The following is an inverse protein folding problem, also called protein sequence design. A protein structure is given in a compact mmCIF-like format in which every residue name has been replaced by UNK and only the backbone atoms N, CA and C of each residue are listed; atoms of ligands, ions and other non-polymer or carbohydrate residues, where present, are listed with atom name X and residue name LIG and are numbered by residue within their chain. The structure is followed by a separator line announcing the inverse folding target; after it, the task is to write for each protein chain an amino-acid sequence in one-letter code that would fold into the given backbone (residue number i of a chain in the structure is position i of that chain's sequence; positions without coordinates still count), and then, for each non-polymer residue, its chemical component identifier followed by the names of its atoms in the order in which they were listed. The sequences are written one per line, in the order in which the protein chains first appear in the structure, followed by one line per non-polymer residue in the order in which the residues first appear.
data_IF_095754251691
#
_entry.id   IF_095754251691
#
_cell.length_a   1.000
_cell.length_b   1.000
_cell.length_c   1.000
_cell.angle_alpha   90.00
_cell.angle_beta   90.00
_cell.angle_gamma   90.00
#
_symmetry.space_group_name_H-M   'P 1'
#
loop_
_entity.id
_entity.type
_entity.pdbx_description
1 polymer ?
#
# COMPACT_ATOMS: atom_id res chain seq x y z
N UNK A 1 9.46 0.12 22.66
CA UNK A 1 9.11 -0.39 21.05
C UNK A 1 9.95 0.00 20.06
N UNK A 2 10.21 -0.92 19.26
CA UNK A 2 11.22 -1.00 18.26
C UNK A 2 11.58 -0.22 17.15
N UNK A 3 11.76 0.50 16.68
CA UNK A 3 11.78 0.95 15.38
C UNK A 3 12.34 0.11 14.38
N UNK A 4 11.52 0.35 13.32
CA UNK A 4 12.37 -0.34 11.66
C UNK A 4 13.22 0.54 11.15
N UNK A 5 14.57 -0.03 11.13
CA UNK A 5 15.80 0.22 10.16
C UNK A 5 16.03 -0.60 8.93
N UNK A 6 16.00 0.62 7.81
CA UNK A 6 16.10 -0.03 6.48
C UNK A 6 16.65 0.65 5.77
N UNK A 7 18.59 -0.14 5.06
CA UNK A 7 19.13 0.76 4.37
C UNK A 7 19.29 0.19 3.01
N UNK A 8 19.01 1.36 1.88
CA UNK A 8 19.05 0.88 0.75
C UNK A 8 19.93 0.31 0.13
N UNK A 9 19.85 -0.85 -0.94
CA UNK A 9 20.72 -1.43 -1.55
C UNK A 9 20.79 -1.43 -3.15
N UNK A 10 21.75 -1.27 -3.67
CA UNK A 10 21.57 -1.34 -5.25
C UNK A 10 22.25 -2.48 -5.98
N UNK A 11 21.37 -2.74 -6.90
CA UNK A 11 21.72 -4.15 -7.57
C UNK A 11 21.88 -3.34 -9.50
N UNK A 12 22.49 -3.91 -10.14
CA UNK A 12 21.96 -4.01 -11.63
C UNK A 12 21.20 -5.13 -11.84
N UNK A 13 20.48 -4.92 -12.53
CA UNK A 13 19.65 -5.92 -13.04
C UNK A 13 19.77 -5.75 -14.62
N UNK A 14 19.49 -7.73 -15.30
CA UNK A 14 19.57 -7.32 -16.86
C UNK A 14 18.52 -6.97 -17.30
N UNK A 15 18.99 -5.75 -18.14
CA UNK A 15 17.86 -4.64 -18.65
C UNK A 15 16.78 -5.72 -19.44
N UNK A 16 16.94 -6.93 -20.20
CA UNK A 16 15.95 -7.91 -20.50
C UNK A 16 14.83 -7.97 -19.51
N UNK A 17 15.18 -7.91 -18.37
CA UNK A 17 13.98 -8.63 -17.86
C UNK A 17 12.75 -7.66 -17.41
N UNK A 18 11.91 -8.21 -17.44
CA UNK A 18 10.45 -7.52 -17.65
C UNK A 18 10.13 -7.32 -15.91
N UNK A 19 9.43 -6.60 -15.60
CA UNK A 19 8.75 -6.38 -14.37
C UNK A 19 7.66 -7.13 -13.82
N UNK A 20 7.05 -7.77 -14.49
CA UNK A 20 5.72 -8.46 -14.44
C UNK A 20 6.83 -10.37 -14.22
N UNK A 21 7.84 -9.90 -15.14
CA UNK A 21 8.68 -11.73 -14.85
C UNK A 21 9.16 -12.53 -13.55
N UNK A 22 9.51 -10.83 -12.94
CA UNK A 22 9.94 -10.48 -11.71
C UNK A 22 9.04 -11.02 -10.66
N UNK A 23 7.40 -10.54 -10.89
CA UNK A 23 5.91 -10.69 -9.90
C UNK A 23 6.53 -12.00 -10.32
N UNK A 24 6.25 -12.83 -11.31
CA UNK A 24 5.68 -14.22 -11.46
C UNK A 24 6.85 -15.22 -10.60
N UNK A 25 8.10 -14.57 -10.85
CA UNK A 25 9.28 -15.42 -9.80
C UNK A 25 9.23 -15.49 -8.60
N UNK A 26 8.61 -14.68 -8.00
CA UNK A 26 8.51 -13.63 -6.43
C UNK A 26 7.94 -14.62 -5.53
N UNK A 27 8.66 -15.82 -4.63
CA UNK A 27 8.27 -16.16 -3.89
C UNK A 27 7.72 -15.84 -2.59
N UNK A 28 8.18 -14.43 -2.58
CA UNK A 28 7.81 -13.81 -1.46
C UNK A 28 6.11 -13.86 -0.92
N UNK A 29 6.08 -13.43 0.22
CA UNK A 29 4.36 -12.94 0.74
C UNK A 29 4.29 -11.95 0.12
N UNK A 30 2.52 -12.25 -0.47
CA UNK A 30 2.00 -10.73 -0.70
C UNK A 30 2.24 -10.00 -1.63
N UNK A 31 3.40 -10.41 -2.89
CA UNK A 31 4.21 -9.62 -3.60
C UNK A 31 2.92 -8.86 -4.34
N UNK A 32 3.36 -7.49 -5.12
CA UNK A 32 2.57 -6.21 -5.19
C UNK A 32 3.68 -5.60 -6.37
N UNK A 33 2.99 -5.70 -7.42
CA UNK A 33 4.37 -5.02 -8.99
C UNK A 33 3.01 -3.49 -8.86
N UNK A 34 3.83 -2.46 -9.01
CA UNK A 34 2.73 -1.39 -9.30
C UNK A 34 3.80 -0.84 -10.47
N UNK A 35 3.70 -0.29 -11.85
CA UNK A 35 4.12 -0.25 -12.99
C UNK A 35 3.20 1.30 -13.55
N UNK A 36 4.27 2.08 -13.92
CA UNK A 36 3.69 2.87 -14.16
C UNK A 36 3.90 3.21 -15.60
N UNK A 37 2.75 3.44 -16.81
CA UNK A 37 2.27 3.64 -17.94
C UNK A 37 2.52 5.06 -18.41
N UNK A 38 2.76 6.29 -17.13
CA UNK A 38 2.30 7.78 -17.76
C UNK A 38 3.58 8.74 -17.11
N UNK A 39 3.60 9.38 -18.54
CA UNK A 39 4.46 10.63 -17.99
C UNK A 39 6.05 10.42 -18.49
N UNK A 40 7.25 11.56 -18.43
CA UNK A 40 8.84 11.64 -17.98
C UNK A 40 8.71 12.61 -16.39
N UNK A 41 9.80 11.62 -15.75
CA UNK A 41 9.57 10.01 -16.06
C UNK A 41 8.63 9.40 -15.38
N UNK A 42 8.19 8.39 -16.76
CA UNK A 42 8.18 6.89 -16.52
C UNK A 42 8.86 6.14 -16.56
N UNK A 43 9.89 5.61 -15.28
CA UNK A 43 10.52 4.69 -15.71
C UNK A 43 10.69 3.95 -14.32
N UNK A 44 9.32 3.72 -13.32
CA UNK A 44 9.85 2.70 -12.64
C UNK A 44 8.91 1.86 -12.33
N UNK A 45 9.42 0.69 -12.13
CA UNK A 45 8.13 -0.32 -11.42
C UNK A 45 8.87 -1.09 -10.69
N UNK A 46 7.67 -0.79 -9.77
CA UNK A 46 7.92 -0.92 -8.13
C UNK A 46 7.45 -2.47 -7.66
N UNK A 47 8.48 -3.40 -7.34
CA UNK A 47 8.21 -4.83 -6.57
C UNK A 47 8.02 -4.61 -5.26
N UNK A 48 7.38 -4.65 -4.75
CA UNK A 48 7.44 -4.72 -3.32
C UNK A 48 6.89 -6.00 -2.76
N UNK A 49 6.93 -6.49 -1.88
CA UNK A 49 6.60 -7.77 -1.07
C UNK A 49 6.60 -7.77 0.90
N UNK A 50 5.93 -8.31 1.64
CA UNK A 50 5.76 -8.16 2.80
C UNK A 50 6.87 -8.74 3.57
N UNK A 51 8.02 -8.09 3.88
CA UNK A 51 9.03 -8.77 4.83
C UNK A 51 8.58 -9.08 6.20
N UNK A 52 7.48 -8.52 6.93
CA UNK A 52 6.47 -8.43 8.04
C UNK A 52 4.77 -9.11 8.17
N UNK A 53 4.60 -9.50 9.08
CA UNK A 53 2.67 -9.75 8.74
C UNK A 53 2.33 -8.85 8.46
N UNK A 54 1.31 -9.10 7.40
CA UNK A 54 0.23 -8.24 6.62
C UNK A 54 -0.37 -7.75 7.75
N UNK A 55 -1.03 -6.38 7.67
CA UNK A 55 -1.51 -5.57 8.77
C UNK A 55 -3.16 -5.50 7.99
N UNK A 56 -4.06 -6.17 8.55
CA UNK A 56 -5.52 -6.04 8.38
C UNK A 56 -5.98 -4.43 8.98
N UNK A 57 -5.68 -3.67 8.63
CA UNK A 57 -7.30 -2.94 8.82
C UNK A 57 -8.20 -2.97 9.31
N UNK A 58 -8.53 -3.54 10.37
CA UNK A 58 -10.20 -4.19 10.19
C UNK A 58 -11.09 -2.51 10.28
N UNK A 59 -12.47 -3.08 9.46
CA UNK A 59 -13.49 -2.32 9.25
C UNK A 59 -14.60 -1.93 10.86
N UNK A 60 -13.98 -3.63 11.72
CA UNK A 60 -15.00 -3.86 12.81
C UNK A 60 -14.26 -2.87 13.91
N UNK A 61 -15.10 -1.61 14.38
CA UNK A 61 -15.36 -0.59 15.29
C UNK A 61 -14.90 0.96 14.42
N UNK A 62 -14.92 0.41 12.77
CA UNK A 62 -15.10 1.66 12.27
C UNK A 62 -15.83 2.78 12.39
N UNK A 63 -16.26 4.14 12.68
CA UNK A 63 -16.52 5.12 13.51
C UNK A 63 -16.07 5.90 14.64
N UNK A 64 -15.08 5.33 14.71
CA UNK A 64 -13.97 6.21 15.59
C UNK A 64 -12.98 6.93 15.62
N UNK A 65 -12.12 6.12 13.84
CA UNK A 65 -10.89 6.69 13.89
C UNK A 65 -10.00 5.82 14.35
N UNK A 66 -10.45 4.67 14.81
CA UNK A 66 -9.86 3.72 15.16
C UNK A 66 -8.31 2.98 13.94
N UNK A 67 -8.82 3.01 12.69
CA UNK A 67 -8.13 2.42 11.61
C UNK A 67 -7.18 3.73 11.00
N UNK A 68 -7.43 5.13 11.43
CA UNK A 68 -6.40 6.04 11.48
C UNK A 68 -5.29 6.12 12.16
N UNK A 69 -5.81 6.04 13.52
CA UNK A 69 -4.74 5.81 14.76
C UNK A 69 -3.68 4.26 14.39
N UNK A 70 -4.49 3.15 14.06
CA UNK A 70 -3.80 1.91 14.37
C UNK A 70 -2.87 2.56 12.28
N UNK A 71 -3.05 2.91 11.33
CA UNK A 71 -2.19 3.91 10.56
C UNK A 71 -1.32 4.73 10.80
N UNK A 72 -1.40 5.42 11.66
CA UNK A 72 -0.73 6.56 12.22
C UNK A 72 0.53 6.33 13.21
N UNK A 73 0.19 5.22 13.92
CA UNK A 73 0.85 4.72 14.84
C UNK A 73 1.69 3.69 14.01
N UNK A 74 1.11 2.89 13.03
CA UNK A 74 2.23 2.05 12.06
C UNK A 74 3.00 3.17 11.03
N UNK A 75 2.50 3.92 10.55
CA UNK A 75 3.50 4.99 10.14
C UNK A 75 4.45 5.80 11.18
N UNK A 76 4.28 6.06 11.94
CA UNK A 76 5.33 6.63 13.58
C UNK A 76 6.73 5.52 13.64
N UNK A 77 6.14 4.13 13.22
CA UNK A 77 7.07 3.23 13.46
C UNK A 77 8.22 2.77 12.44
N UNK A 78 7.91 3.86 11.01
CA UNK A 78 8.61 3.73 9.82
C UNK A 78 9.75 4.85 9.95
N UNK A 79 11.29 4.28 10.09
CA UNK A 79 11.95 5.84 9.99
C UNK A 79 13.40 5.24 8.73
N UNK A 80 13.33 6.51 8.00
CA UNK A 80 14.33 6.03 6.92
C UNK A 80 15.27 7.00 7.12
N UNK A 81 16.47 6.21 7.57
CA UNK A 81 17.86 6.32 8.14
C UNK A 81 18.47 7.90 6.91
N UNK A 82 18.51 7.45 5.57
CA UNK A 82 18.84 8.29 4.61
C UNK A 82 17.70 7.64 3.22
N UNK A 83 17.21 8.71 2.69
CA UNK A 83 16.75 8.53 1.76
C UNK A 83 17.28 9.26 0.14
N UNK A 84 17.01 8.02 -1.00
CA UNK A 84 17.47 8.63 -1.99
C UNK A 84 16.40 9.48 -2.83
N UNK A 85 16.55 10.79 -2.84
CA UNK A 85 15.73 11.90 -3.43
C UNK A 85 15.36 11.21 -5.15
N UNK A 86 16.27 10.54 -5.57
CA UNK A 86 16.21 10.40 -7.39
C UNK A 86 15.30 8.71 -7.53
N UNK A 87 14.97 8.43 -6.37
CA UNK A 87 13.89 7.05 -6.33
C UNK A 87 11.97 7.75 -5.33
N UNK A 88 11.32 7.16 -6.31
CA UNK A 88 10.04 7.66 -6.39
C UNK A 88 9.56 6.78 -4.83
N UNK A 89 10.39 5.96 -4.53
CA UNK A 89 9.96 5.19 -3.31
C UNK A 89 10.96 4.40 -2.61
N UNK A 90 11.59 4.30 -1.82
CA UNK A 90 12.96 3.67 -1.15
C UNK A 90 12.38 3.29 0.06
N UNK A 91 11.12 2.25 0.09
CA UNK A 91 10.62 1.80 1.33
C UNK A 91 9.68 2.23 2.20
N UNK A 92 8.75 1.32 2.63
CA UNK A 92 7.76 1.76 3.58
C UNK A 92 6.54 0.73 3.69
N UNK A 93 5.29 1.43 4.02
CA UNK A 93 4.03 0.79 3.32
C UNK A 93 3.59 1.18 2.07
N UNK A 94 3.21 -0.33 1.47
CA UNK A 94 2.23 -0.16 0.10
C UNK A 94 1.01 -1.44 0.61
N UNK A 95 -0.09 -0.34 -0.10
CA UNK A 95 -1.25 -1.37 0.22
C UNK A 95 -2.78 -0.96 -0.42
N UNK A 96 -3.37 -1.34 -0.28
CA UNK A 96 -4.64 -0.64 -0.36
C UNK A 96 -5.82 -0.15 0.23
N UNK A 97 -6.37 1.03 -0.03
CA UNK A 97 -7.50 1.51 1.55
C UNK A 97 -8.74 0.90 0.36
N UNK A 98 -10.12 0.30 1.48
CA UNK A 98 -11.07 0.06 0.84
C UNK A 98 -11.66 1.19 0.51
N UNK A 99 -12.59 1.39 -0.32
CA UNK A 99 -13.88 2.33 -0.08
C UNK A 99 -14.83 3.03 1.15
N UNK A 100 -14.79 1.81 1.92
CA UNK A 100 -15.78 1.90 3.09
C UNK A 100 -14.98 2.70 3.93
N UNK A 101 -13.41 2.84 4.31
CA UNK A 101 -12.62 3.65 4.86
C UNK A 101 -12.94 5.13 5.23
N UNK A 102 -13.10 5.15 3.69
CA UNK A 102 -13.41 6.94 3.38
C UNK A 102 -14.74 7.64 4.11
N UNK A 103 -15.72 6.63 4.07
CA UNK A 103 -17.18 7.16 4.55
C UNK A 103 -17.45 6.61 6.14
N UNK A 104 -16.35 6.80 7.04
CA UNK A 104 -16.27 6.88 8.51
C UNK A 104 -16.58 8.50 8.63
N UNK A 105 -17.43 8.08 9.36
CA UNK A 105 -17.84 9.72 9.91
C UNK A 105 -18.52 10.59 9.28
N UNK A 106 -18.98 10.49 7.97
CA UNK A 106 -19.99 10.75 6.97
C UNK A 106 -20.94 10.40 6.85
N UNK A 107 -22.09 11.14 7.10
CA UNK A 107 -23.39 10.65 6.78
C UNK A 107 -23.69 10.71 5.18
N UNK A 108 -23.49 9.90 4.67
CA UNK A 108 -23.36 9.39 3.21
C UNK A 108 -25.15 10.03 2.94
N UNK A 109 -25.43 10.57 2.13
CA UNK A 109 -26.80 10.83 1.30
C UNK A 109 -26.80 9.56 0.51
N UNK A 110 -26.80 8.65 0.62
CA UNK A 110 -27.11 7.49 -0.31
C UNK A 110 -28.30 7.81 -0.95
N UNK A 111 -28.41 8.14 -2.81
CA UNK A 111 -29.82 7.54 -3.29
C UNK A 111 -30.18 6.89 -2.48
N UNK A 112 -32.01 6.48 -2.34
CA UNK A 112 -32.76 5.45 -2.78
C UNK A 112 -32.45 4.35 -3.56
N UNK A 113 -32.12 3.21 -3.36
CA UNK A 113 -31.62 1.95 -3.77
C UNK A 113 -33.10 2.55 -5.05
N UNK A 114 -32.65 1.93 -6.31
CA UNK A 114 -33.99 2.20 -7.14
C UNK A 114 -33.86 1.43 -7.96
N UNK A 115 -33.64 0.12 -7.30
CA UNK A 115 -34.55 -1.22 -8.31
C UNK A 115 -34.93 -2.14 -7.72
N UNK A 116 -35.57 -1.32 -6.19
CA UNK A 116 -35.79 -2.54 -5.11
C UNK A 116 -35.39 -3.62 -4.61
N UNK A 117 -33.87 -3.65 -4.82
CA UNK A 117 -32.79 -4.88 -4.69
C UNK A 117 -32.25 -4.95 -2.90
N UNK A 118 -32.03 -5.64 -2.03
CA UNK A 118 -31.72 -5.85 -0.48
C UNK A 118 -30.04 -4.82 -0.78
N UNK A 119 -29.96 -3.78 -0.10
CA UNK A 119 -28.90 -3.78 0.15
C UNK A 119 -28.05 -4.40 0.65
N UNK A 120 -26.50 -5.19 0.59
CA UNK A 120 -25.63 -5.98 0.79
C UNK A 120 -25.29 -5.42 2.22
N UNK A 121 -25.68 -5.77 3.33
CA UNK A 121 -25.07 -5.20 4.79
C UNK A 121 -23.71 -5.21 4.83
#
# INVERSE_FOLDING_TARGET
MTAYRFELRRYELDPSIEPHALLAGCGARAPLLLDSAGGDPARFSLLAFDPLASIELSSEGAGRGAWRATLAALLARGRVERADAALPFAGGFLGALGYDLGVEGERLALPREPWGQPLLA
#
